data_IF_952717276376
#
_entry.id   IF_952717276376
#
_cell.length_a   1.000
_cell.length_b   1.000
_cell.length_c   1.000
_cell.angle_alpha   90.00
_cell.angle_beta   90.00
_cell.angle_gamma   90.00
#
_symmetry.space_group_name_H-M   'P 1'
#
loop_
_entity.id
_entity.type
_entity.pdbx_description
1 polymer ?
#
# COMPACT_ATOMS: atom_id res chain seq x y z
N UNK A 1 -10.92 14.93 11.48
CA UNK A 1 -10.40 13.63 11.40
C UNK A 1 -11.30 13.43 9.65
N UNK A 2 -10.24 13.58 9.09
CA UNK A 2 -10.56 13.63 7.27
C UNK A 2 -11.51 12.22 6.49
N UNK A 3 -12.24 12.03 5.89
CA UNK A 3 -12.88 11.31 5.25
C UNK A 3 -12.05 9.83 5.26
N UNK A 4 -11.08 9.88 4.61
CA UNK A 4 -9.99 8.90 4.23
C UNK A 4 -9.41 8.11 5.47
N UNK A 5 -9.25 9.32 6.35
CA UNK A 5 -9.26 8.05 8.04
C UNK A 5 -10.02 7.51 8.54
N UNK A 6 -11.40 8.37 8.52
CA UNK A 6 -12.84 7.19 8.91
C UNK A 6 -12.54 5.90 7.93
N UNK A 7 -12.77 5.99 6.99
CA UNK A 7 -12.66 4.42 6.19
C UNK A 7 -11.57 3.95 6.23
N UNK A 8 -10.09 4.08 6.59
CA UNK A 8 -9.13 3.00 6.96
C UNK A 8 -9.37 2.76 8.50
N UNK A 9 -9.80 3.47 9.07
CA UNK A 9 -10.23 2.94 10.69
C UNK A 9 -11.08 1.82 10.46
N UNK A 10 -12.21 2.27 9.70
CA UNK A 10 -13.21 1.21 9.52
C UNK A 10 -12.93 -0.37 8.68
N UNK A 11 -12.13 -0.31 7.73
CA UNK A 11 -11.36 -0.99 7.44
C UNK A 11 -10.42 -1.97 8.16
N UNK A 12 -9.79 -1.31 9.13
CA UNK A 12 -9.05 -1.80 10.12
C UNK A 12 -9.52 -2.28 11.03
N UNK A 13 -10.88 -2.21 11.41
CA UNK A 13 -11.73 -2.47 12.02
C UNK A 13 -12.82 -3.95 11.83
N UNK A 14 -12.81 -4.07 10.46
CA UNK A 14 -13.17 -5.10 9.74
C UNK A 14 -12.01 -6.31 9.89
N UNK A 15 -10.72 -5.61 9.30
CA UNK A 15 -9.52 -6.46 9.44
C UNK A 15 -9.49 -7.16 10.49
N UNK A 16 -9.43 -6.51 11.96
CA UNK A 16 -9.15 -7.18 13.43
C UNK A 16 -10.08 -7.92 13.67
N UNK A 17 -11.52 -7.91 13.13
CA UNK A 17 -12.35 -8.41 13.56
C UNK A 17 -12.41 -9.92 13.06
N UNK A 18 -12.31 -9.94 11.61
CA UNK A 18 -11.97 -11.33 10.86
C UNK A 18 -10.93 -12.08 11.18
N UNK A 19 -9.42 -11.35 11.99
CA UNK A 19 -8.40 -12.05 12.71
C UNK A 19 -9.27 -12.32 14.23
N UNK A 20 -10.27 -12.00 14.49
CA UNK A 20 -10.96 -12.77 15.65
C UNK A 20 -11.81 -13.76 15.99
N UNK A 21 -12.13 -14.03 14.35
CA UNK A 21 -13.33 -14.92 13.55
C UNK A 21 -14.33 -14.45 14.31
N UNK A 22 -14.97 -13.75 14.20
CA UNK A 22 -15.87 -12.93 15.00
C UNK A 22 -17.21 -12.93 13.88
N UNK A 23 -18.23 -12.60 13.95
CA UNK A 23 -19.64 -12.86 13.30
C UNK A 23 -19.24 -12.66 11.53
N UNK A 24 -19.00 -12.78 10.73
CA UNK A 24 -18.94 -12.60 9.15
C UNK A 24 -20.35 -11.30 8.80
N UNK A 25 -21.13 -11.54 9.29
CA UNK A 25 -22.29 -10.15 9.03
C UNK A 25 -21.73 -8.75 10.22
N UNK A 26 -20.99 -9.38 10.67
CA UNK A 26 -20.29 -7.73 11.62
C UNK A 26 -19.10 -7.15 11.00
N UNK A 27 -18.63 -8.31 10.08
CA UNK A 27 -17.21 -7.98 9.41
C UNK A 27 -17.44 -7.39 8.06
N UNK A 28 -18.46 -7.80 7.51
CA UNK A 28 -19.17 -7.24 6.13
C UNK A 28 -19.69 -5.73 6.58
N UNK A 29 -20.26 -6.06 7.59
CA UNK A 29 -21.10 -4.49 7.60
C UNK A 29 -20.11 -3.18 8.15
N UNK A 30 -18.73 -3.49 8.58
CA UNK A 30 -17.45 -2.27 8.94
C UNK A 30 -17.61 -2.37 6.89
N UNK A 31 -17.07 -3.55 6.37
CA UNK A 31 -16.53 -3.42 4.93
C UNK A 31 -17.66 -2.96 4.00
N UNK A 32 -18.32 -2.73 4.13
CA UNK A 32 -19.18 -2.10 3.72
C UNK A 32 -20.04 -0.78 4.24
N UNK A 33 -19.71 -0.14 5.43
CA UNK A 33 -19.54 1.40 5.43
C UNK A 33 -18.47 1.86 5.36
N UNK A 34 -17.49 1.34 5.35
CA UNK A 34 -15.91 1.83 4.34
C UNK A 34 -16.50 2.42 3.29
N UNK A 35 -16.76 0.97 2.04
CA UNK A 35 -16.94 1.37 0.92
C UNK A 35 -18.17 2.47 0.58
N UNK A 36 -19.29 2.35 1.75
CA UNK A 36 -20.27 3.81 1.48
C UNK A 36 -20.14 5.17 1.70
N UNK A 37 -18.67 5.03 2.99
CA UNK A 37 -18.33 6.59 3.20
C UNK A 37 -17.65 6.30 1.84
N UNK A 38 -16.76 5.74 1.76
CA UNK A 38 -15.62 6.43 0.33
C UNK A 38 -16.64 7.15 -0.79
N UNK A 39 -17.81 6.08 -1.09
CA UNK A 39 -17.80 6.57 -2.06
C UNK A 39 -19.12 8.13 -1.97
N UNK A 40 -19.02 8.42 -0.59
CA UNK A 40 -20.55 9.14 -0.47
C UNK A 40 -19.56 10.84 -0.49
N UNK A 41 -19.75 11.25 -1.52
CA UNK A 41 -19.94 13.20 -1.55
C UNK A 41 -19.93 14.14 -0.47
N UNK A 42 -21.03 13.85 0.57
CA UNK A 42 -21.12 14.72 1.23
C UNK A 42 -20.48 14.93 2.67
N UNK A 43 -20.66 16.10 3.57
CA UNK A 43 -20.01 16.17 4.70
C UNK A 43 -20.59 15.18 5.77
N UNK A 44 -19.57 14.38 6.16
CA UNK A 44 -19.67 13.42 7.58
C UNK A 44 -19.65 14.17 8.66
N UNK A 45 -19.24 15.13 8.89
CA UNK A 45 -19.18 16.11 9.98
C UNK A 45 -20.74 16.56 10.10
N UNK A 46 -21.39 17.50 9.11
CA UNK A 46 -22.56 18.02 9.33
C UNK A 46 -23.63 16.45 9.68
N UNK A 47 -23.45 15.64 8.87
CA UNK A 47 -24.29 14.26 8.83
C UNK A 47 -24.20 13.53 10.22
N UNK A 48 -22.73 13.90 10.81
CA UNK A 48 -22.26 13.58 12.05
C UNK A 48 -23.42 14.32 13.57
N UNK A 49 -23.28 15.35 13.05
CA UNK A 49 -23.78 16.51 14.35
C UNK A 49 -25.49 16.47 14.09
N UNK A 50 -26.32 16.42 12.65
CA UNK A 50 -27.93 16.04 12.34
C UNK A 50 -27.87 14.67 13.50
N UNK A 51 -26.80 13.67 13.81
CA UNK A 51 -27.29 12.37 13.55
C UNK A 51 -27.93 11.85 12.37
N UNK A 52 -27.62 11.92 11.30
CA UNK A 52 -28.13 11.64 9.77
C UNK A 52 -26.94 10.57 9.38
N UNK A 53 -26.02 10.13 10.05
CA UNK A 53 -25.61 9.06 9.33
C UNK A 53 -26.28 7.92 8.66
N UNK A 54 -26.91 7.75 9.11
CA UNK A 54 -27.54 6.39 8.70
C UNK A 54 -28.42 6.39 7.16
N UNK A 55 -28.48 7.85 6.87
CA UNK A 55 -29.07 7.93 5.64
C UNK A 55 -27.58 7.33 5.15
N UNK A 56 -26.52 6.99 4.72
CA UNK A 56 -25.55 6.29 4.16
C UNK A 56 -25.79 5.13 4.41
N UNK A 57 -26.13 4.28 2.45
CA UNK A 57 -26.33 3.17 2.55
C UNK A 57 -25.27 2.63 3.29
N UNK A 58 -26.07 0.83 3.65
CA UNK A 58 -24.64 0.36 4.76
C UNK A 58 -24.57 1.13 6.27
N UNK A 59 -24.48 2.39 6.32
CA UNK A 59 -24.03 2.72 7.65
C UNK A 59 -25.28 2.41 8.40
N UNK A 60 -25.30 1.02 9.84
CA UNK A 60 -26.13 0.97 10.54
C UNK A 60 -26.32 1.61 11.42
N UNK A 61 -27.31 1.71 12.68
CA UNK A 61 -27.32 2.44 13.55
C UNK A 61 -25.87 2.18 14.83
N UNK A 62 -25.21 0.92 14.92
CA UNK A 62 -24.33 0.82 15.66
C UNK A 62 -23.20 1.21 14.69
N UNK A 63 -22.92 1.55 13.77
CA UNK A 63 -21.54 1.93 12.82
C UNK A 63 -21.88 3.04 13.15
N UNK A 64 -22.91 3.95 12.50
CA UNK A 64 -23.34 5.24 12.80
C UNK A 64 -22.28 5.72 13.86
N UNK A 65 -23.08 5.46 15.31
CA UNK A 65 -22.59 5.84 16.80
C UNK A 65 -20.78 5.50 16.66
N UNK A 66 -20.27 5.08 16.49
CA UNK A 66 -18.77 4.83 16.08
C UNK A 66 -18.50 5.52 14.89
N UNK A 67 -18.76 5.84 14.17
CA UNK A 67 -18.29 6.98 12.99
C UNK A 67 -18.58 8.67 13.51
N UNK A 68 -20.12 8.63 14.49
CA UNK A 68 -19.58 9.97 14.83
C UNK A 68 -18.93 10.21 16.45
N UNK A 69 -18.30 9.38 17.18
CA UNK A 69 -17.26 9.47 17.75
C UNK A 69 -15.62 9.90 17.42
N UNK A 70 -15.51 9.11 15.72
CA UNK A 70 -14.54 8.97 15.53
C UNK A 70 -14.55 10.45 14.84
N UNK A 71 -15.66 10.92 14.01
CA UNK A 71 -16.07 12.67 13.31
C UNK A 71 -15.40 13.66 14.60
N UNK A 72 -16.40 13.53 15.54
CA UNK A 72 -16.58 14.62 16.35
C UNK A 72 -15.31 14.55 17.22
N UNK A 73 -14.62 13.56 17.81
CA UNK A 73 -14.11 13.65 18.66
C UNK A 73 -12.27 13.43 18.11
N UNK A 74 -12.23 12.62 17.00
CA UNK A 74 -10.95 12.24 16.65
C UNK A 74 -10.30 10.81 16.92
N UNK A 75 -11.22 10.19 18.00
CA UNK A 75 -11.01 8.68 18.45
C UNK A 75 -12.22 8.33 18.79
N UNK A 76 -12.11 6.58 18.40
CA UNK A 76 -13.33 5.76 18.48
C UNK A 76 -12.87 4.56 19.96
N UNK A 77 -13.27 4.74 20.83
CA UNK A 77 -13.36 3.79 21.95
C UNK A 77 -12.98 2.40 22.09
N UNK A 78 -14.46 1.76 20.63
CA UNK A 78 -13.80 0.23 20.48
C UNK A 78 -12.92 0.20 19.42
N UNK A 79 -12.88 0.90 18.73
CA UNK A 79 -10.72 0.74 17.58
C UNK A 79 -9.78 0.71 18.67
N UNK A 80 -9.77 1.32 19.78
CA UNK A 80 -9.10 1.22 20.75
C UNK A 80 -8.57 0.17 21.53
N UNK A 81 -10.22 -0.38 21.67
CA UNK A 81 -10.02 -1.57 22.40
C UNK A 81 -9.93 -2.84 21.76
N UNK A 82 -10.27 -2.48 20.40
CA UNK A 82 -10.27 -3.54 19.55
C UNK A 82 -8.54 -4.17 19.17
N UNK A 83 -8.21 -2.86 19.31
CA UNK A 83 -6.66 -2.22 18.55
C UNK A 83 -5.74 -2.88 19.58
N UNK A 84 -6.23 -3.12 21.08
CA UNK A 84 -5.21 -3.08 22.32
C UNK A 84 -5.12 -5.08 22.53
N UNK A 85 -5.99 -5.76 21.90
CA UNK A 85 -5.82 -7.10 22.13
C UNK A 85 -5.13 -7.54 21.05
N UNK A 86 -4.29 -6.52 20.12
CA UNK A 86 -3.18 -7.42 18.97
C UNK A 86 -2.02 -6.07 19.00
N UNK A 87 -0.44 -7.36 19.13
CA UNK A 87 0.54 -6.63 18.52
C UNK A 87 0.01 -5.24 18.13
N UNK A 88 1.44 -4.16 17.66
CA UNK A 88 0.88 -3.14 16.74
C UNK A 88 1.39 -3.25 15.16
N UNK A 89 2.24 -4.60 15.32
CA UNK A 89 2.71 -5.20 13.44
C UNK A 89 1.88 -5.79 13.24
N UNK A 90 0.73 -6.52 13.78
CA UNK A 90 -0.14 -7.25 13.27
C UNK A 90 -0.58 -7.17 11.93
N UNK A 91 -1.28 -6.33 11.73
CA UNK A 91 -1.83 -5.37 10.81
C UNK A 91 -0.83 -5.31 9.57
N UNK A 92 0.49 -4.87 9.78
CA UNK A 92 1.25 -5.27 8.37
C UNK A 92 1.60 -6.29 7.95
N UNK A 93 1.37 -7.57 8.45
CA UNK A 93 1.46 -9.03 8.19
C UNK A 93 0.24 -8.79 7.00
N UNK A 94 -0.87 -8.32 7.33
CA UNK A 94 -2.05 -8.46 6.07
C UNK A 94 -1.23 -7.49 4.40
N UNK A 95 -0.43 -7.44 4.58
CA UNK A 95 0.49 -6.39 3.75
C UNK A 95 1.66 -7.72 2.83
N UNK A 96 1.42 -8.23 3.19
CA UNK A 96 2.25 -9.51 2.34
C UNK A 96 1.61 -10.29 1.98
N UNK A 97 1.81 -10.49 -0.08
CA UNK A 97 0.74 -11.19 -0.46
C UNK A 97 0.83 -13.05 -0.05
N UNK A 98 -0.51 -13.33 0.19
CA UNK A 98 -0.06 -14.95 0.47
C UNK A 98 -0.34 -15.17 1.92
N UNK A 99 -0.72 -14.25 2.76
CA UNK A 99 -0.83 -14.16 4.37
C UNK A 99 -2.49 -13.31 4.32
N UNK A 100 -3.66 -14.25 4.35
CA UNK A 100 -5.14 -13.72 4.67
C UNK A 100 -5.05 -14.20 6.22
N UNK A 101 -6.42 -13.35 6.47
CA UNK A 101 -6.54 -13.38 8.27
C UNK A 101 -6.37 -14.73 8.86
N UNK A 102 -7.00 -15.97 8.02
CA UNK A 102 -6.82 -17.10 8.89
C UNK A 102 -5.68 -17.44 9.17
N UNK A 103 -4.21 -17.12 8.02
CA UNK A 103 -2.79 -17.60 7.92
C UNK A 103 -2.40 -17.10 9.40
N UNK A 104 -2.84 -15.58 9.50
CA UNK A 104 -2.26 -14.83 10.64
C UNK A 104 -2.12 -14.95 11.75
N UNK A 105 -3.42 -15.28 11.77
CA UNK A 105 -4.24 -16.11 13.07
C UNK A 105 -3.48 -17.21 13.41
N UNK A 106 -3.11 -18.35 12.39
CA UNK A 106 -2.52 -19.67 12.94
C UNK A 106 -0.90 -18.88 13.54
N UNK A 107 -0.44 -18.23 12.70
CA UNK A 107 0.55 -17.53 12.77
C UNK A 107 1.13 -17.12 14.72
N UNK A 108 0.05 -16.11 14.44
CA UNK A 108 -0.29 -15.46 16.18
C UNK A 108 -0.51 -16.80 17.03
N UNK A 109 -1.59 -17.35 17.19
CA UNK A 109 -1.84 -18.09 18.16
C UNK A 109 -0.50 -19.40 18.36
N UNK A 110 -0.73 -19.72 17.25
CA UNK A 110 1.08 -20.87 17.55
C UNK A 110 2.20 -20.98 17.82
N UNK A 111 2.69 -19.36 16.94
CA UNK A 111 3.93 -19.19 16.88
C UNK A 111 4.57 -18.06 17.45
N UNK A 112 3.45 -16.90 17.88
CA UNK A 112 3.39 -16.18 18.52
C UNK A 112 3.91 -14.78 17.85
N UNK A 113 3.98 -14.79 16.31
CA UNK A 113 4.11 -13.77 15.48
C UNK A 113 3.55 -12.44 15.49
N UNK A 114 3.37 -11.47 15.91
CA UNK A 114 3.15 -10.29 16.45
C UNK A 114 4.04 -9.32 15.09
N UNK A 115 4.63 -9.67 14.37
CA UNK A 115 5.23 -8.29 13.45
C UNK A 115 5.99 -9.18 12.23
N UNK A 116 6.83 -8.63 10.98
CA UNK A 116 7.12 -9.16 10.11
C UNK A 116 8.29 -9.33 10.88
N UNK A 117 9.11 -8.95 11.75
CA UNK A 117 10.53 -9.27 12.39
C UNK A 117 10.27 -10.50 12.80
N UNK A 118 9.04 -10.94 13.41
CA UNK A 118 9.34 -12.33 13.93
C UNK A 118 8.70 -13.00 13.56
N UNK A 119 7.76 -12.83 12.25
CA UNK A 119 7.53 -13.67 11.23
C UNK A 119 8.65 -14.12 10.63
N UNK A 120 9.75 -13.55 10.12
CA UNK A 120 11.17 -13.54 9.46
C UNK A 120 11.81 -14.59 10.23
N UNK A 121 12.42 -14.28 12.08
CA UNK A 121 12.90 -15.51 12.91
C UNK A 121 12.06 -16.76 12.86
N UNK A 122 10.40 -16.92 12.57
CA UNK A 122 9.95 -18.25 12.85
C UNK A 122 10.19 -18.89 11.19
N UNK A 123 10.20 -18.03 9.83
CA UNK A 123 10.39 -18.63 8.75
C UNK A 123 12.25 -19.31 8.68
N UNK A 124 13.02 -18.41 9.13
CA UNK A 124 14.03 -18.59 9.75
C UNK A 124 14.69 -20.07 10.44
N UNK A 125 13.27 -20.32 11.44
CA UNK A 125 13.79 -21.81 12.14
C UNK A 125 13.12 -22.51 11.46
N UNK A 126 12.38 -22.56 10.34
CA UNK A 126 11.69 -23.43 10.08
C UNK A 126 10.24 -23.76 10.45
N UNK A 127 9.96 -22.92 11.18
CA UNK A 127 8.60 -23.30 11.78
C UNK A 127 7.22 -23.15 11.02
N UNK A 128 7.51 -22.17 10.80
CA UNK A 128 6.20 -21.40 9.33
C UNK A 128 5.99 -22.97 8.45
N UNK A 129 6.68 -23.70 8.00
CA UNK A 129 6.70 -24.94 7.17
C UNK A 129 5.91 -25.60 8.13
N UNK A 130 6.17 -25.99 9.30
CA UNK A 130 5.39 -27.13 9.69
C UNK A 130 3.99 -26.73 10.46
N UNK A 131 3.50 -25.71 10.21
CA UNK A 131 1.88 -25.05 10.34
C UNK A 131 1.29 -25.63 8.86
N UNK A 132 -0.19 -26.25 9.52
CA UNK A 132 -0.80 -26.59 8.77
C UNK A 132 -1.12 -25.26 7.85
N UNK A 133 -1.43 -25.66 6.09
CA UNK A 133 -1.63 -24.49 5.33
C UNK A 133 -0.33 -23.73 4.60
N UNK A 134 0.57 -23.91 5.32
CA UNK A 134 1.93 -23.07 5.34
C UNK A 134 2.44 -24.05 3.57
N UNK A 135 3.05 -25.25 4.45
CA UNK A 135 4.38 -25.82 4.01
C UNK A 135 5.59 -24.88 3.62
N UNK A 136 6.70 -26.20 3.32
CA UNK A 136 8.06 -25.72 2.56
C UNK A 136 7.95 -24.57 1.58
N UNK A 137 7.56 -24.53 0.76
CA UNK A 137 7.16 -23.47 -0.66
C UNK A 137 6.45 -21.81 -0.25
N UNK A 138 5.27 -22.35 0.44
CA UNK A 138 4.93 -20.86 1.37
C UNK A 138 5.90 -20.26 2.05
N UNK A 139 6.70 -21.21 3.47
CA UNK A 139 7.41 -20.04 3.91
C UNK A 139 8.85 -19.38 3.20
N UNK A 140 9.27 -20.60 1.98
CA UNK A 140 10.44 -19.83 1.12
C UNK A 140 9.83 -18.27 0.27
N UNK A 141 8.34 -18.58 -0.11
CA UNK A 141 7.92 -17.69 -0.83
C UNK A 141 7.26 -16.59 0.37
N UNK A 142 7.12 -16.22 1.86
CA UNK A 142 7.42 -15.42 2.34
C UNK A 142 8.55 -14.62 3.01
N UNK A 143 9.97 -15.98 3.14
CA UNK A 143 11.10 -15.48 3.57
C UNK A 143 11.47 -14.26 1.85
N UNK A 144 10.82 -14.64 0.64
CA UNK A 144 11.46 -14.10 -0.37
C UNK A 144 10.73 -12.79 -0.62
N UNK A 145 9.41 -12.85 0.55
CA UNK A 145 8.72 -11.54 0.51
C UNK A 145 9.23 -10.58 1.38
N UNK A 146 9.66 -11.17 2.71
CA UNK A 146 9.93 -10.29 3.51
C UNK A 146 10.97 -9.85 3.06
N UNK A 147 12.31 -10.55 2.71
CA UNK A 147 13.63 -10.05 2.48
C UNK A 147 13.35 -8.84 0.53
N UNK A 148 12.56 -9.17 -0.03
CA UNK A 148 12.18 -8.13 -0.98
C UNK A 148 11.83 -6.66 -0.33
N UNK A 149 10.56 -6.69 0.59
CA UNK A 149 9.65 -5.55 1.12
C UNK A 149 10.73 -4.96 2.11
N UNK A 150 12.00 -5.70 2.88
CA UNK A 150 12.84 -5.13 3.45
C UNK A 150 13.88 -4.22 2.47
N UNK A 151 14.47 -4.79 1.10
CA UNK A 151 14.99 -4.27 0.45
C UNK A 151 14.45 -2.56 -0.50
N UNK A 152 12.57 -2.95 -0.23
CA UNK A 152 11.37 -2.13 -1.12
C UNK A 152 11.22 -1.15 0.01
N UNK A 153 11.80 -1.23 1.61
CA UNK A 153 11.38 0.10 2.85
C UNK A 153 12.89 0.77 2.02
N UNK A 154 13.53 0.45 1.95
CA UNK A 154 14.89 1.52 1.57
C UNK A 154 14.45 2.99 1.10
N UNK A 155 14.74 3.62 2.33
CA UNK A 155 15.14 4.79 2.60
C UNK A 155 16.13 5.07 1.47
N UNK A 156 16.60 5.50 0.28
CA UNK A 156 18.11 5.52 -0.46
C UNK A 156 18.29 6.72 -0.12
N UNK A 157 19.75 6.89 0.21
CA UNK A 157 20.47 8.61 0.30
C UNK A 157 20.79 9.13 -1.16
N UNK A 158 19.94 10.57 -1.51
CA UNK A 158 20.03 10.49 -3.22
C UNK A 158 21.63 10.87 -3.53
N UNK A 159 21.94 10.91 -2.83
CA UNK A 159 24.09 10.38 -3.71
C UNK A 159 23.65 8.51 -4.10
N UNK A 160 23.47 7.82 -3.52
CA UNK A 160 23.24 6.49 -3.80
C UNK A 160 22.66 5.68 -4.75
N UNK A 161 21.82 6.78 -5.00
CA UNK A 161 20.68 6.27 -6.77
C UNK A 161 20.70 7.16 -7.68
N UNK A 162 21.49 8.44 -7.57
CA UNK A 162 21.62 9.52 -8.84
C UNK A 162 22.14 9.58 -10.20
N UNK A 163 23.35 8.07 -10.03
CA UNK A 163 23.88 7.82 -11.12
C UNK A 163 23.10 6.77 -12.32
N UNK A 164 22.30 6.14 -11.01
CA UNK A 164 21.45 5.55 -12.00
C UNK A 164 19.81 6.45 -12.37
N UNK A 165 19.62 7.15 -11.53
CA UNK A 165 19.08 8.03 -11.73
C UNK A 165 19.10 9.27 -12.73
N UNK A 166 20.25 9.48 -13.21
CA UNK A 166 20.75 10.46 -14.07
C UNK A 166 20.60 9.66 -15.64
N UNK A 167 20.97 7.97 -15.50
CA UNK A 167 21.32 7.94 -16.38
C UNK A 167 20.19 7.24 -17.34
N UNK A 168 19.48 6.84 -16.61
CA UNK A 168 17.93 6.55 -16.83
C UNK A 168 16.90 7.69 -17.46
N UNK A 169 17.35 8.80 -17.16
CA UNK A 169 16.40 10.16 -17.07
C UNK A 169 17.12 10.69 -18.80
N UNK A 170 18.68 10.32 -18.89
CA UNK A 170 19.61 10.74 -20.05
C UNK A 170 18.84 9.65 -21.27
N UNK A 171 18.60 8.30 -20.61
CA UNK A 171 18.38 7.57 -21.99
C UNK A 171 16.91 8.13 -22.35
N UNK A 172 15.96 8.41 -21.59
CA UNK A 172 14.71 8.95 -21.84
C UNK A 172 14.63 10.05 -22.49
N UNK A 173 15.62 10.90 -22.09
CA UNK A 173 15.36 12.07 -23.23
C UNK A 173 16.11 11.84 -24.45
N UNK A 174 16.97 10.87 -24.97
CA UNK A 174 17.80 10.53 -25.99
C UNK A 174 16.64 9.70 -26.79
N UNK A 175 15.68 8.96 -26.51
CA UNK A 175 14.62 8.39 -27.44
C UNK A 175 13.49 9.43 -27.64
N UNK A 176 13.67 8.57 -29.37
CA UNK A 176 13.22 9.49 -30.58
C UNK A 176 11.65 10.15 -30.31
N UNK A 177 10.94 9.29 -29.40
CA UNK A 177 9.29 9.14 -28.82
C UNK A 177 9.27 10.36 -28.01
N UNK A 178 10.60 10.78 -27.07
CA UNK A 178 10.57 11.72 -25.96
C UNK A 178 10.41 13.06 -26.58
N UNK A 179 9.55 14.06 -26.23
CA UNK A 179 9.51 14.96 -26.59
C UNK A 179 10.00 16.35 -25.24
N UNK A 180 9.58 15.85 -24.25
CA UNK A 180 10.04 16.26 -23.03
C UNK A 180 10.19 15.64 -21.67
N UNK A 181 10.99 15.32 -20.79
CA UNK A 181 11.66 14.50 -20.20
C UNK A 181 12.24 15.11 -18.57
N UNK A 182 11.24 14.64 -17.72
CA UNK A 182 11.81 15.33 -16.33
C UNK A 182 11.86 14.79 -15.43
N UNK A 183 12.74 14.23 -13.83
CA UNK A 183 12.46 13.85 -12.97
C UNK A 183 11.64 14.55 -11.91
N UNK A 184 10.80 13.79 -11.17
CA UNK A 184 9.56 14.19 -10.33
C UNK A 184 9.86 14.08 -8.88
N UNK A 185 9.13 13.88 -7.99
CA UNK A 185 9.26 13.33 -6.84
C UNK A 185 10.29 13.84 -6.17
N UNK A 186 10.43 13.21 -4.75
CA UNK A 186 11.50 13.08 -4.16
C UNK A 186 12.89 13.66 -4.72
N UNK A 187 13.26 12.87 -5.77
CA UNK A 187 14.57 13.17 -6.35
C UNK A 187 14.44 14.51 -6.39
N UNK A 188 13.57 15.12 -7.59
CA UNK A 188 13.94 16.12 -8.05
C UNK A 188 13.91 17.35 -7.06
N UNK A 189 12.99 17.42 -6.01
CA UNK A 189 13.07 18.06 -4.66
C UNK A 189 14.63 17.87 -3.90
N UNK A 190 15.44 17.52 -4.69
CA UNK A 190 16.74 16.91 -3.78
C UNK A 190 16.55 16.69 -2.04
N UNK A 191 15.73 16.12 -1.66
CA UNK A 191 15.67 15.28 -0.63
C UNK A 191 16.75 14.37 -0.27
N UNK A 192 17.50 14.41 0.87
CA UNK A 192 18.55 13.79 1.14
C UNK A 192 18.00 11.95 0.93
N UNK A 193 17.13 11.74 1.58
CA UNK A 193 16.08 10.58 1.68
C UNK A 193 14.79 10.04 0.26
N UNK A 194 15.03 9.81 -0.33
CA UNK A 194 14.72 9.19 -1.43
C UNK A 194 14.25 7.78 -1.25
N UNK A 195 12.36 7.50 -1.99
CA UNK A 195 12.11 6.25 -1.19
C UNK A 195 11.98 5.38 -3.12
N UNK A 196 11.72 6.25 -3.94
CA UNK A 196 11.46 6.24 -5.45
C UNK A 196 12.07 7.16 -6.65
N UNK A 197 12.22 6.30 -7.63
CA UNK A 197 12.07 7.35 -8.73
C UNK A 197 11.32 7.66 -9.70
N UNK A 198 10.28 8.95 -10.24
CA UNK A 198 9.13 9.40 -10.74
C UNK A 198 10.09 9.92 -11.76
N UNK A 199 9.23 9.76 -12.90
CA UNK A 199 10.28 9.98 -14.17
C UNK A 199 8.45 10.83 -15.03
N UNK A 200 8.50 11.93 -16.01
CA UNK A 200 7.16 12.34 -16.37
C UNK A 200 8.05 12.46 -18.16
N UNK A 201 7.20 11.90 -18.48
CA UNK A 201 7.55 12.02 -20.57
C UNK A 201 6.25 12.13 -21.17
N UNK A 202 6.51 13.80 -21.92
CA UNK A 202 5.66 14.11 -22.76
C UNK A 202 6.02 13.40 -24.25
N UNK A 203 4.85 12.59 -24.61
CA UNK A 203 5.00 11.67 -26.03
C UNK A 203 3.80 11.85 -26.73
N UNK A 204 3.72 11.33 -27.94
CA UNK A 204 3.15 10.83 -29.07
C UNK A 204 2.49 9.74 -28.98
N UNK A 205 3.87 8.86 -28.89
CA UNK A 205 4.07 7.34 -28.19
C UNK A 205 4.20 6.58 -27.53
N UNK A 206 2.89 6.58 -26.58
CA UNK A 206 3.13 5.94 -24.65
C UNK A 206 3.68 5.02 -24.80
N UNK A 207 3.15 4.05 -26.21
CA UNK A 207 3.54 2.33 -25.70
C UNK A 207 4.95 2.01 -26.31
N UNK A 208 5.70 3.14 -27.04
CA UNK A 208 6.93 2.75 -27.48
C UNK A 208 8.54 3.60 -26.02
N UNK A 209 7.96 4.31 -25.18
CA UNK A 209 8.22 4.66 -24.64
C UNK A 209 8.64 3.76 -23.22
N UNK A 210 6.99 3.33 -22.98
CA UNK A 210 7.03 2.57 -21.92
C UNK A 210 7.78 1.14 -22.02
N UNK A 211 7.68 0.35 -23.78
CA UNK A 211 8.66 -0.75 -23.99
C UNK A 211 9.98 -0.34 -23.40
N UNK A 212 10.32 0.67 -23.95
CA UNK A 212 11.66 1.39 -23.86
C UNK A 212 12.26 1.41 -22.33
N UNK A 213 11.56 1.75 -21.72
CA UNK A 213 11.78 2.16 -19.92
C UNK A 213 11.77 0.73 -19.28
N UNK A 214 10.86 -0.35 -19.69
CA UNK A 214 10.89 -2.12 -19.06
C UNK A 214 12.09 -2.60 -19.79
N UNK A 215 12.38 -2.70 -20.94
CA UNK A 215 13.33 -3.13 -21.30
C UNK A 215 15.22 -2.81 -21.19
N UNK A 216 15.02 -1.42 -20.32
CA UNK A 216 16.11 -0.45 -19.56
C UNK A 216 17.13 -2.20 -19.06
N UNK A 217 18.64 -1.59 -19.09
CA UNK A 217 19.21 -2.46 -18.78
C UNK A 217 19.72 -2.07 -16.64
N UNK A 218 19.09 -1.21 -16.36
CA UNK A 218 18.84 -1.17 -14.79
C UNK A 218 17.81 -1.94 -14.46
N UNK A 219 16.47 -2.75 -15.13
CA UNK A 219 15.34 -2.82 -14.66
C UNK A 219 15.41 -4.50 -14.80
N UNK A 220 15.52 -4.70 -13.10
CA UNK A 220 15.39 -6.49 -12.69
C UNK A 220 13.84 -6.60 -13.31
N UNK A 221 13.03 -6.14 -12.29
CA UNK A 221 11.53 -6.99 -12.45
C UNK A 221 10.65 -5.63 -12.91
N UNK A 222 9.63 -5.93 -13.41
CA UNK A 222 8.34 -4.92 -13.80
C UNK A 222 7.34 -5.20 -12.45
N UNK A 223 7.13 -4.26 -11.93
CA UNK A 223 5.74 -3.98 -10.61
C UNK A 223 4.40 -3.66 -11.19
N UNK A 224 4.06 -3.04 -12.39
CA UNK A 224 3.17 -3.18 -12.58
C UNK A 224 3.11 -2.38 -13.82
N UNK A 225 2.62 -2.46 -15.03
CA UNK A 225 2.24 -1.38 -16.50
C UNK A 225 0.91 -1.32 -16.94
N UNK A 226 0.63 0.15 -16.80
CA UNK A 226 -0.93 0.20 -17.39
C UNK A 226 -0.33 1.80 -18.88
N UNK A 227 -1.77 1.95 -18.99
CA UNK A 227 -1.52 3.23 -20.10
C UNK A 227 -0.79 3.78 -20.00
N UNK A 228 -1.44 5.14 -18.94
CA UNK A 228 -0.01 5.92 -18.58
C UNK A 228 0.78 5.91 -17.33
N UNK A 229 0.79 5.11 -16.51
CA UNK A 229 1.90 4.78 -15.52
C UNK A 229 2.64 3.44 -15.84
N UNK A 230 3.76 3.44 -15.91
CA UNK A 230 4.21 2.18 -15.47
C UNK A 230 5.80 2.04 -14.43
N UNK A 231 5.60 1.09 -13.34
CA UNK A 231 6.29 1.28 -12.31
C UNK A 231 7.11 -0.17 -12.70
N UNK A 232 8.45 -0.06 -12.47
CA UNK A 232 9.56 -1.12 -12.37
C UNK A 232 10.42 -1.36 -11.16
N UNK A 233 10.99 -2.29 -11.03
CA UNK A 233 12.44 -2.17 -9.97
C UNK A 233 14.08 -1.95 -10.89
N UNK A 234 14.71 -1.31 -10.19
CA UNK A 234 16.28 -1.43 -10.31
C UNK A 234 16.80 -2.31 -10.19
N UNK A 235 17.93 -2.88 -10.25
CA UNK A 235 18.71 -3.64 -9.67
C UNK A 235 19.36 -3.23 -8.41
N UNK A 236 19.27 -2.01 -7.92
CA UNK A 236 19.53 -1.34 -6.83
C UNK A 236 18.61 -1.74 -6.07
N UNK A 237 17.82 -2.11 -6.28
CA UNK A 237 16.24 -2.67 -5.58
C UNK A 237 15.72 -1.20 -5.12
N UNK A 238 15.47 0.17 -5.86
CA UNK A 238 14.73 1.43 -5.77
C UNK A 238 13.64 1.08 -6.89
N UNK A 239 12.46 1.32 -6.20
CA UNK A 239 11.36 1.20 -7.54
C UNK A 239 11.40 2.43 -8.24
N UNK A 240 11.26 2.60 -9.46
CA UNK A 240 11.50 3.56 -10.50
C UNK A 240 9.62 3.24 -11.33
N UNK A 241 9.16 4.71 -10.99
CA UNK A 241 8.20 5.20 -11.36
C UNK A 241 8.03 6.11 -13.15
N UNK A 242 7.52 5.45 -14.46
CA UNK A 242 7.47 6.27 -15.64
C UNK A 242 6.12 6.76 -15.61
N UNK A 243 5.52 8.09 -16.01
CA UNK A 243 4.38 8.78 -16.62
C UNK A 243 4.54 9.32 -17.80
N UNK A 244 3.59 8.37 -18.62
CA UNK A 244 4.03 8.88 -19.79
C UNK A 244 2.32 10.08 -20.36
N UNK A 245 2.42 11.63 -20.56
CA UNK A 245 1.59 12.76 -20.85
C UNK A 245 1.40 13.59 -22.51
N UNK A 246 0.60 13.80 -22.57
CA UNK A 246 0.29 14.67 -23.65
C UNK A 246 1.68 15.92 -23.48
N UNK A 247 1.86 16.51 -24.38
CA UNK A 247 2.77 17.71 -24.31
C UNK A 247 1.77 18.57 -23.74
N UNK A 248 0.47 19.22 -23.73
CA UNK A 248 -0.38 19.67 -22.83
C UNK A 248 -0.29 19.39 -21.58
N UNK A 249 -0.36 18.46 -21.07
CA UNK A 249 -0.44 17.91 -19.66
C UNK A 249 0.76 17.74 -19.11
N UNK A 250 1.73 18.08 -19.79
CA UNK A 250 3.50 18.06 -18.96
C UNK A 250 3.56 19.15 -18.26
N UNK A 251 3.08 20.27 -18.22
CA UNK A 251 3.33 20.76 -17.19
C UNK A 251 2.69 20.87 -16.24
N UNK A 252 1.43 19.96 -15.90
CA UNK A 252 0.59 19.74 -14.79
C UNK A 252 0.82 18.17 -13.92
N UNK A 253 1.66 17.30 -15.06
CA UNK A 253 1.82 16.26 -14.44
C UNK A 253 2.94 16.42 -13.09
#
# INVERSE_FOLDING_TARGET
MKKEQIVDVLETIATLLELQEENPFKIRAYTNAARSIEAWGGNLRELAEENRLQEIPGVGKAIAGKISELVLTGESTFFAELRSKFPPGILELFGLPGLGAKKIKALYEKLQVGSIADLKKACEMGRVAELPGFGKTTQDKLIATISNRAKHVGSFQLGAVAAEAEELLDDLRQHPGATQVSSAGSYRRRKEIVRDLDFIVATQAPEAITEFFVGHALVESVSARGATKTSVRLHSGIQADLRVVSTAEYPFA
#
